data_IF_382617171670
#
_entry.id   IF_382617171670
#
_cell.length_a   1.000
_cell.length_b   1.000
_cell.length_c   1.000
_cell.angle_alpha   90.00
_cell.angle_beta   90.00
_cell.angle_gamma   90.00
#
_symmetry.space_group_name_H-M   'P 1'
#
loop_
_entity.id
_entity.type
_entity.pdbx_description
1 polymer ?
#
# COMPACT_ATOMS: atom_id res chain seq x y z
N UNK A 1 -3.29 -8.91 -28.88
CA UNK A 1 -3.44 -6.82 -27.61
C UNK A 1 -2.34 -7.55 -26.63
N UNK A 2 -1.62 -6.85 -26.29
CA UNK A 2 -0.77 -6.61 -25.40
C UNK A 2 -0.68 -5.74 -24.06
N UNK A 3 -1.02 -7.11 -23.24
CA UNK A 3 -1.02 -5.84 -21.56
C UNK A 3 0.36 -5.44 -21.29
N UNK A 4 0.29 -3.65 -20.88
CA UNK A 4 2.01 -3.18 -20.71
C UNK A 4 2.25 -3.39 -18.94
N UNK A 5 1.54 -2.89 -18.21
CA UNK A 5 1.31 -2.68 -16.72
C UNK A 5 0.35 -2.83 -16.08
N UNK A 6 0.60 -3.07 -14.70
CA UNK A 6 -0.66 -2.82 -13.94
C UNK A 6 0.05 -2.30 -12.42
N UNK A 7 -0.93 -1.26 -11.73
CA UNK A 7 -1.14 -0.38 -11.22
C UNK A 7 -1.97 -0.86 -9.70
N UNK A 8 -1.32 -0.63 -8.63
CA UNK A 8 -1.91 -1.31 -7.42
C UNK A 8 -2.55 0.10 -6.76
N UNK A 9 -3.70 -0.12 -6.34
CA UNK A 9 -4.06 1.32 -5.77
C UNK A 9 -4.36 0.92 -4.32
N UNK A 10 -3.93 1.32 -3.41
CA UNK A 10 -4.12 1.28 -2.06
C UNK A 10 -5.11 2.33 -1.28
N UNK A 11 -6.11 1.65 -0.59
CA UNK A 11 -7.30 2.36 0.78
C UNK A 11 -6.37 2.89 1.45
N UNK A 12 -6.50 4.32 2.26
CA UNK A 12 -5.96 4.61 3.13
C UNK A 12 -7.08 5.65 3.43
N UNK A 13 -6.70 5.82 4.87
CA UNK A 13 -7.75 6.75 5.81
C UNK A 13 -8.13 8.05 5.35
N UNK A 14 -6.57 9.04 5.30
CA UNK A 14 -5.89 10.09 5.32
C UNK A 14 -4.87 10.25 3.61
N UNK A 15 -5.16 11.15 3.15
CA UNK A 15 -4.34 11.33 1.69
C UNK A 15 -3.25 11.86 1.67
N UNK A 16 -3.27 13.01 2.78
CA UNK A 16 -2.17 13.99 3.22
C UNK A 16 -1.26 13.05 4.40
N UNK A 17 -1.32 12.18 4.94
CA UNK A 17 -0.89 11.27 5.83
C UNK A 17 0.13 10.47 5.59
N UNK A 18 -0.93 10.10 4.39
CA UNK A 18 -0.37 8.94 3.27
C UNK A 18 0.91 9.73 2.43
N UNK A 19 0.42 10.46 2.00
CA UNK A 19 1.26 11.34 1.15
C UNK A 19 3.29 11.41 1.90
N UNK A 20 2.67 12.37 3.10
CA UNK A 20 3.90 12.43 4.01
C UNK A 20 4.47 11.14 4.49
N UNK A 21 4.41 9.86 4.64
CA UNK A 21 4.58 8.62 4.89
C UNK A 21 5.36 8.42 3.70
N UNK A 22 5.03 8.06 2.80
CA UNK A 22 5.25 7.34 1.10
C UNK A 22 6.33 8.58 0.99
N UNK A 23 6.56 9.62 1.03
CA UNK A 23 7.84 10.51 0.59
C UNK A 23 8.49 10.44 2.08
N UNK A 24 8.56 10.45 3.08
CA UNK A 24 9.26 10.37 3.60
C UNK A 24 9.77 9.45 4.49
N UNK A 25 9.43 7.97 4.21
CA UNK A 25 9.32 6.76 5.44
C UNK A 25 9.89 5.72 3.61
N UNK A 26 9.24 5.89 2.78
CA UNK A 26 9.34 4.96 1.61
C UNK A 26 9.81 5.46 0.34
N UNK A 27 10.71 6.55 0.23
CA UNK A 27 11.49 7.51 -0.29
C UNK A 27 10.38 7.60 -1.88
N UNK A 28 8.85 7.84 -1.89
CA UNK A 28 8.68 8.25 -2.97
C UNK A 28 8.26 9.65 -3.66
N UNK A 29 7.95 10.12 -4.32
CA UNK A 29 7.42 11.76 -4.45
C UNK A 29 6.04 11.64 -5.17
N UNK A 30 5.50 12.43 -5.09
CA UNK A 30 4.49 12.45 -5.10
C UNK A 30 3.95 13.51 -6.61
N UNK A 31 3.49 12.60 -7.56
CA UNK A 31 2.92 12.72 -8.99
C UNK A 31 1.50 13.83 -9.08
N UNK A 32 0.73 13.45 -7.71
CA UNK A 32 -0.88 13.76 -8.31
C UNK A 32 -1.86 13.46 -7.15
N UNK A 33 -2.02 14.77 -6.76
CA UNK A 33 -2.80 14.67 -5.24
C UNK A 33 -3.96 15.26 -5.37
N UNK A 34 -5.49 15.32 -5.01
CA UNK A 34 -6.19 16.19 -4.53
C UNK A 34 -6.87 15.13 -3.03
N UNK A 35 -8.08 15.72 -2.29
CA UNK A 35 -8.49 15.64 -1.07
C UNK A 35 -8.91 14.16 -1.08
N UNK A 36 -9.04 13.15 -2.12
CA UNK A 36 -9.91 11.90 -1.90
C UNK A 36 -8.49 10.94 -2.27
N UNK A 37 -7.82 11.23 -3.71
CA UNK A 37 -7.15 10.65 -4.10
C UNK A 37 -5.49 11.18 -4.40
N UNK A 38 -4.82 10.51 -4.61
CA UNK A 38 -3.07 10.45 -4.80
C UNK A 38 -2.25 9.55 -5.80
N UNK A 39 -1.52 9.70 -6.22
CA UNK A 39 -0.46 9.04 -7.19
C UNK A 39 0.88 9.37 -6.68
N UNK A 40 1.44 8.43 -5.93
CA UNK A 40 3.10 8.13 -5.61
C UNK A 40 3.47 7.74 -6.53
N UNK A 41 5.29 8.05 -6.55
CA UNK A 41 5.98 7.47 -7.61
C UNK A 41 7.22 7.11 -7.45
N UNK A 42 7.98 5.60 -7.33
CA UNK A 42 9.42 5.68 -6.80
C UNK A 42 10.01 5.03 -8.34
N UNK A 43 11.05 5.91 -8.94
CA UNK A 43 11.49 4.75 -10.07
C UNK A 43 10.42 4.74 -11.17
N UNK A 44 9.83 3.48 -11.85
CA UNK A 44 9.21 3.06 -12.51
C UNK A 44 8.21 2.29 -11.96
N UNK A 45 8.39 2.13 -10.66
CA UNK A 45 6.95 2.22 -9.54
C UNK A 45 5.76 3.17 -9.43
N UNK A 46 4.69 2.73 -9.86
CA UNK A 46 3.52 4.10 -9.49
C UNK A 46 2.44 2.91 -8.65
N UNK A 47 2.34 3.42 -7.29
CA UNK A 47 0.92 3.25 -6.60
C UNK A 47 -0.08 4.10 -6.43
N UNK A 48 -1.37 3.88 -6.12
CA UNK A 48 -2.36 4.73 -6.05
C UNK A 48 -2.96 4.89 -5.19
N UNK A 49 -3.12 5.73 -4.30
CA UNK A 49 -3.71 5.93 -3.01
C UNK A 49 -5.24 6.34 -3.22
N UNK A 50 -6.14 6.09 -2.55
CA UNK A 50 -7.86 6.02 -2.84
C UNK A 50 -8.51 6.45 -1.11
N UNK A 51 -8.86 7.50 -0.87
CA UNK A 51 -9.60 7.77 0.87
C UNK A 51 -10.58 6.80 0.77
N UNK A 52 -10.29 5.77 1.60
CA UNK A 52 -11.33 4.88 2.42
C UNK A 52 -11.55 5.57 3.81
N UNK A 53 -12.82 6.56 3.44
CA UNK A 53 -13.49 6.85 4.68
C UNK A 53 -14.69 7.47 5.01
N UNK A 54 -15.20 6.60 3.98
CA UNK A 54 -16.98 6.64 4.32
C UNK A 54 -17.49 5.84 5.79
N UNK A 55 -17.99 6.19 6.45
CA UNK A 55 -18.78 6.15 7.53
C UNK A 55 -20.17 6.06 7.92
N UNK A 56 -20.79 6.22 7.02
CA UNK A 56 -22.16 5.99 7.14
C UNK A 56 -22.80 4.71 6.85
N UNK A 57 -22.16 3.61 6.28
CA UNK A 57 -22.06 2.02 6.58
C UNK A 57 -22.28 1.87 8.26
N UNK A 58 -21.94 2.31 9.02
CA UNK A 58 -22.29 2.95 10.71
C UNK A 58 -23.30 2.44 10.88
N UNK A 59 -24.34 3.30 10.05
CA UNK A 59 -25.57 3.68 10.32
C UNK A 59 -26.58 3.05 9.40
N UNK A 60 -26.34 2.21 8.68
CA UNK A 60 -27.54 1.08 8.03
C UNK A 60 -27.79 0.38 8.59
N UNK A 61 -27.85 0.13 10.27
CA UNK A 61 -28.43 -0.95 11.12
C UNK A 61 -29.49 -2.04 10.48
N UNK A 62 -30.66 -2.25 10.78
CA UNK A 62 -31.48 -2.97 10.09
C UNK A 62 -31.71 -3.02 8.14
N UNK A 63 -31.20 -1.51 7.73
CA UNK A 63 -31.97 -1.67 5.85
C UNK A 63 -30.57 -2.42 5.78
N UNK A 64 -29.52 -3.16 6.15
CA UNK A 64 -28.42 -3.90 5.20
C UNK A 64 -28.71 -4.77 4.66
N UNK A 65 -29.94 -5.58 4.97
CA UNK A 65 -30.70 -6.90 4.27
C UNK A 65 -31.51 -5.90 2.81
N UNK A 66 -31.59 -4.58 2.79
CA UNK A 66 -32.06 -4.53 1.61
C UNK A 66 -31.24 -3.14 1.17
N UNK A 67 -30.14 -2.99 1.67
CA UNK A 67 -29.44 -1.37 1.10
C UNK A 67 -27.93 -2.22 1.38
N UNK A 68 -27.51 -2.85 0.70
CA UNK A 68 -25.88 -3.14 1.19
C UNK A 68 -24.55 -1.60 1.20
N UNK A 69 -23.56 -2.21 1.81
CA UNK A 69 -22.75 -1.60 1.76
C UNK A 69 -22.11 -1.70 0.46
N UNK A 70 -21.93 -0.82 -0.54
CA UNK A 70 -21.36 -0.61 -1.44
C UNK A 70 -20.74 0.84 -2.13
N UNK A 71 -20.20 1.68 -1.13
CA UNK A 71 -19.77 3.22 -1.67
C UNK A 71 -18.30 3.03 -2.42
N UNK A 72 -17.65 1.18 -2.04
CA UNK A 72 -16.32 1.16 -2.28
C UNK A 72 -14.95 2.54 -1.81
N UNK A 73 -15.46 2.92 -0.79
CA UNK A 73 -15.28 4.01 0.10
C UNK A 73 -15.04 3.44 1.84
N UNK A 74 -15.83 2.45 2.16
CA UNK A 74 -15.61 2.15 3.48
C UNK A 74 -14.67 2.73 4.14
N UNK A 75 -14.96 2.70 5.58
CA UNK A 75 -13.42 3.59 6.54
C UNK A 75 -12.78 2.07 6.99
N UNK A 76 -13.58 0.69 7.10
CA UNK A 76 -13.23 0.22 7.25
C UNK A 76 -12.13 -0.64 5.95
N UNK A 77 -11.94 -0.31 4.69
CA UNK A 77 -11.40 -0.81 3.44
C UNK A 77 -9.48 -0.63 3.97
N UNK A 78 -9.76 0.90 4.99
CA UNK A 78 -8.41 1.36 4.74
C UNK A 78 -6.91 0.25 5.57
N UNK A 79 -6.16 0.07 5.03
CA UNK A 79 -5.16 -0.62 5.56
C UNK A 79 -5.57 -2.53 4.90
N UNK A 80 -6.50 -2.60 4.11
CA UNK A 80 -6.70 -3.98 4.19
C UNK A 80 -6.13 -4.37 2.58
N UNK A 81 -5.41 -4.16 2.52
CA UNK A 81 -4.63 -4.19 0.94
C UNK A 81 -3.62 -4.29 0.91
N UNK A 82 -3.16 -5.39 -0.39
CA UNK A 82 -1.56 -5.83 -0.60
C UNK A 82 -1.30 -5.20 -2.07
N UNK A 83 0.63 -5.44 -1.70
CA UNK A 83 0.46 -5.46 -3.52
C UNK A 83 2.10 -6.31 -3.36
N UNK A 84 2.74 -6.71 -4.45
CA UNK A 84 3.88 -7.14 -4.17
C UNK A 84 4.86 -5.99 -5.23
N UNK A 85 5.92 -5.55 -5.02
CA UNK A 85 7.14 -4.51 -5.70
C UNK A 85 8.15 -5.29 -5.80
N UNK A 86 8.85 -5.58 -7.61
CA UNK A 86 9.78 -5.89 -7.67
C UNK A 86 11.32 -4.99 -7.83
N UNK A 87 12.23 -5.60 -7.03
CA UNK A 87 13.22 -4.56 -6.59
C UNK A 87 14.36 -4.92 -7.41
N UNK A 88 15.58 -4.53 -7.76
CA UNK A 88 16.89 -4.95 -7.88
C UNK A 88 17.58 -4.25 -6.27
N UNK A 89 17.90 -5.18 -5.83
CA UNK A 89 18.47 -5.05 -4.25
C UNK A 89 17.91 -5.46 -3.28
N UNK A 90 16.96 -6.76 -3.12
CA UNK A 90 16.21 -6.38 -2.00
C UNK A 90 17.00 -6.21 -0.90
N UNK A 91 18.13 -6.66 -0.87
CA UNK A 91 18.81 -6.74 0.97
C UNK A 91 19.26 -4.87 1.52
N UNK A 92 19.85 -4.43 0.01
CA UNK A 92 20.09 -2.44 0.43
C UNK A 92 18.85 -2.02 0.48
N UNK A 93 17.65 -1.96 0.08
CA UNK A 93 16.55 -1.89 0.43
C UNK A 93 15.72 -2.31 1.62
N UNK A 94 16.42 -3.27 2.10
CA UNK A 94 15.74 -3.87 3.64
C UNK A 94 16.67 -3.23 4.24
N UNK A 95 17.85 -2.44 4.73
CA UNK A 95 18.65 -1.64 5.54
C UNK A 95 18.20 -0.68 5.59
N UNK A 96 18.02 0.24 4.16
CA UNK A 96 17.07 1.34 4.24
C UNK A 96 16.34 1.12 4.72
N UNK A 97 15.22 0.99 4.40
CA UNK A 97 13.69 0.82 5.64
C UNK A 97 13.79 0.26 6.99
N UNK A 98 14.49 -0.80 7.31
CA UNK A 98 14.99 -0.94 8.51
C UNK A 98 15.40 0.49 9.37
N UNK A 99 16.32 1.03 8.63
CA UNK A 99 16.68 2.49 9.51
C UNK A 99 15.86 3.40 9.80
N UNK A 100 14.61 3.04 8.77
CA UNK A 100 13.59 4.02 8.62
C UNK A 100 12.81 3.83 9.38
N UNK A 101 12.20 2.91 10.09
CA UNK A 101 11.40 1.96 10.54
C UNK A 101 10.07 1.67 10.25
N UNK A 102 10.10 0.92 9.22
CA UNK A 102 9.15 0.87 8.41
C UNK A 102 8.71 -0.93 8.09
N UNK A 103 9.83 -1.32 8.06
CA UNK A 103 9.92 -3.33 8.07
C UNK A 103 8.74 -3.64 9.20
N UNK A 104 7.86 -4.74 8.92
CA UNK A 104 6.40 -5.00 9.52
C UNK A 104 6.47 -4.99 10.61
N UNK A 105 7.77 -6.05 11.48
CA UNK A 105 7.86 -6.18 12.86
C UNK A 105 9.54 -6.52 13.15
N UNK A 106 10.02 -6.64 14.24
CA UNK A 106 11.70 -7.03 14.48
C UNK A 106 11.93 -7.82 14.01
N UNK A 107 11.48 -8.91 14.42
CA UNK A 107 11.77 -10.06 13.38
C UNK A 107 11.82 -10.41 12.12
N UNK A 108 11.14 -9.44 11.46
CA UNK A 108 11.45 -9.11 10.03
C UNK A 108 13.09 -9.34 9.02
N UNK A 109 13.18 -10.52 8.20
CA UNK A 109 14.47 -10.47 7.41
C UNK A 109 13.99 -10.76 6.22
N UNK A 110 14.80 -10.56 5.23
CA UNK A 110 14.87 -10.93 4.15
C UNK A 110 14.49 -12.80 3.91
N UNK A 111 13.75 -12.85 3.05
CA UNK A 111 13.32 -14.46 2.89
C UNK A 111 13.18 -15.21 1.35
N UNK A 112 14.25 -15.95 1.06
CA UNK A 112 14.31 -16.73 0.06
C UNK A 112 12.13 -17.43 0.24
N UNK A 113 11.94 -17.31 -0.78
CA UNK A 113 10.60 -18.26 -0.68
C UNK A 113 10.53 -19.29 -1.76
N UNK A 114 9.91 -20.59 -1.41
CA UNK A 114 9.57 -21.57 -2.91
C UNK A 114 9.68 -21.45 -4.34
N UNK A 115 8.96 -20.26 -4.36
CA UNK A 115 8.50 -19.85 -5.82
C UNK A 115 9.61 -18.91 -6.44
N UNK A 116 10.78 -19.15 -5.80
CA UNK A 116 12.01 -18.19 -6.52
C UNK A 116 12.08 -16.81 -6.20
N UNK A 117 11.77 -16.00 -5.01
CA UNK A 117 11.90 -14.75 -4.84
C UNK A 117 12.97 -14.90 -3.54
N UNK A 118 13.25 -13.38 -3.36
CA UNK A 118 13.81 -13.33 -2.22
C UNK A 118 12.73 -11.86 -1.45
N UNK A 119 12.56 -11.61 -0.19
CA UNK A 119 10.73 -10.97 -0.15
C UNK A 119 11.44 -10.52 0.76
N UNK A 120 10.86 -9.36 1.88
CA UNK A 120 10.36 -8.79 2.76
C UNK A 120 9.28 -7.88 2.92
N UNK A 121 8.20 -8.20 3.84
CA UNK A 121 6.91 -7.12 3.98
C UNK A 121 7.21 -6.20 4.49
N UNK A 122 6.54 -4.91 4.18
CA UNK A 122 6.34 -3.58 5.11
C UNK A 122 4.96 -3.30 4.93
N UNK A 123 4.81 -2.49 6.03
CA UNK A 123 3.81 -1.38 6.15
C UNK A 123 4.02 0.15 6.18
N UNK A 124 2.51 0.15 4.88
CA UNK A 124 2.64 1.85 4.74
C UNK A 124 1.53 2.71 6.35
N UNK A 125 1.21 3.43 6.60
CA UNK A 125 0.56 4.38 7.22
C UNK A 125 -0.46 3.78 7.95
N UNK A 126 -1.06 3.22 7.36
CA UNK A 126 -2.65 2.62 7.34
C UNK A 126 -2.19 1.37 7.15
N UNK A 127 -1.18 0.52 7.25
CA UNK A 127 -0.94 -1.08 7.69
C UNK A 127 -1.45 -1.33 6.04
N UNK A 128 -1.75 -0.84 5.16
CA UNK A 128 -1.19 -1.74 3.80
C UNK A 128 0.04 -1.97 3.49
N UNK A 129 -0.42 -3.59 2.95
CA UNK A 129 0.72 -4.45 3.29
C UNK A 129 1.57 -4.64 1.34
N UNK A 130 3.19 -3.97 1.83
CA UNK A 130 4.23 -3.92 0.15
C UNK A 130 5.07 -5.48 0.76
N UNK A 131 5.39 -6.22 0.00
CA UNK A 131 5.73 -6.74 -0.12
C UNK A 131 7.13 -6.66 -1.38
N UNK A 132 8.10 -6.54 -0.89
CA UNK A 132 9.17 -6.11 -1.81
C UNK A 132 9.86 -7.37 -2.04
N UNK A 133 10.28 -7.47 -3.33
CA UNK A 133 10.60 -8.88 -3.44
C UNK A 133 12.04 -9.09 -5.09
N UNK A 134 13.05 -9.48 -5.39
CA UNK A 134 14.04 -10.12 -6.09
C UNK A 134 14.04 -11.20 -6.44
N UNK A 135 13.87 -11.45 -8.17
CA UNK A 135 13.87 -13.24 -8.57
C UNK A 135 15.73 -13.09 -8.30
N UNK A 136 15.45 -14.59 -7.95
CA UNK A 136 16.73 -15.91 -7.51
C UNK A 136 16.84 -16.09 -9.02
#
# INVERSE_FOLDING_TARGET
MKMKKTIPALPVQDIKQSIEFYTTKLGFRVRHHDEDFAIVVRDDVEIHLWKSGDETWKNKGASLAADPICSGAESFLAGTASCRVEVQDVDELFEEYKTQGVIYNPDTVVEAQPWGNREFPALDHHRNLLTFYEVI
#
